data_IF_426410985897
#
_entry.id   IF_426410985897
#
_cell.length_a   1.000
_cell.length_b   1.000
_cell.length_c   1.000
_cell.angle_alpha   90.00
_cell.angle_beta   90.00
_cell.angle_gamma   90.00
#
_symmetry.space_group_name_H-M   'P 1'
#
loop_
_entity.id
_entity.type
_entity.pdbx_description
1 polymer ?
#
# COMPACT_ATOMS: atom_id res chain seq x y z
N UNK A 1 46.54 -21.69 22.89
CA UNK A 1 46.01 -21.29 23.63
C UNK A 1 44.44 -21.05 23.50
N UNK A 2 43.71 -21.64 24.17
CA UNK A 2 41.76 -22.08 23.33
C UNK A 2 41.59 -20.35 23.72
N UNK A 3 40.80 -20.27 22.97
CA UNK A 3 39.78 -18.55 23.15
C UNK A 3 38.90 -19.02 24.19
N UNK A 4 38.92 -18.39 25.18
CA UNK A 4 37.37 -18.90 25.66
C UNK A 4 36.21 -17.93 25.41
N UNK A 5 35.91 -18.12 24.48
CA UNK A 5 35.06 -17.16 24.08
C UNK A 5 33.87 -17.38 25.43
N UNK A 6 33.84 -15.95 26.10
CA UNK A 6 33.03 -16.06 27.49
C UNK A 6 31.53 -16.00 26.63
N UNK A 7 30.50 -16.55 27.88
CA UNK A 7 29.05 -17.34 27.36
C UNK A 7 28.28 -15.78 27.49
N UNK A 8 28.99 -15.08 27.83
CA UNK A 8 28.30 -13.26 27.93
C UNK A 8 28.20 -13.19 26.43
N UNK A 9 29.24 -13.00 26.07
CA UNK A 9 29.48 -12.83 24.68
C UNK A 9 28.50 -13.71 23.20
N UNK A 10 28.79 -14.46 23.62
CA UNK A 10 27.52 -15.58 22.76
C UNK A 10 26.63 -15.22 22.76
N UNK A 11 26.20 -14.78 24.35
CA UNK A 11 24.57 -14.28 24.35
C UNK A 11 24.30 -13.18 23.71
N UNK A 12 25.11 -12.14 24.38
CA UNK A 12 25.10 -10.94 23.21
C UNK A 12 24.85 -10.48 21.56
N UNK A 13 25.92 -11.44 21.53
CA UNK A 13 25.97 -11.87 20.15
C UNK A 13 24.64 -12.47 19.46
N UNK A 14 24.49 -13.26 20.25
CA UNK A 14 22.70 -14.07 19.50
C UNK A 14 22.03 -13.00 19.66
N UNK A 15 21.73 -11.88 20.96
CA UNK A 15 20.82 -11.32 20.94
C UNK A 15 20.72 -10.35 19.97
N UNK A 16 21.89 -9.35 19.55
CA UNK A 16 22.29 -8.77 18.88
C UNK A 16 22.00 -9.19 17.07
N UNK A 17 21.91 -10.88 16.76
CA UNK A 17 21.61 -10.87 15.91
C UNK A 17 19.80 -11.27 15.95
N UNK A 18 19.54 -11.54 16.75
CA UNK A 18 17.66 -11.85 16.64
C UNK A 18 17.26 -10.08 16.48
N UNK A 19 17.94 -9.34 17.14
CA UNK A 19 17.27 -7.99 16.73
C UNK A 19 17.85 -7.03 15.87
N UNK A 20 18.54 -7.69 14.90
CA UNK A 20 18.83 -7.19 13.35
C UNK A 20 17.85 -7.90 12.60
N UNK A 21 17.70 -9.41 12.82
CA UNK A 21 16.32 -9.87 12.01
C UNK A 21 15.18 -9.32 11.81
N UNK A 22 14.83 -8.71 13.68
CA UNK A 22 13.19 -7.87 13.39
C UNK A 22 13.19 -7.12 12.64
N UNK A 23 14.44 -5.92 13.02
CA UNK A 23 14.53 -4.97 12.62
C UNK A 23 14.70 -5.29 11.29
N UNK A 24 14.98 -5.88 10.09
CA UNK A 24 15.07 -6.28 8.82
C UNK A 24 13.53 -7.19 8.75
N UNK A 25 13.00 -7.35 9.24
CA UNK A 25 11.41 -7.65 9.07
C UNK A 25 10.23 -6.56 9.27
N UNK A 26 11.05 -5.65 10.37
CA UNK A 26 9.75 -4.42 10.25
C UNK A 26 10.54 -3.57 9.38
N UNK A 27 11.57 -3.35 9.05
CA UNK A 27 11.74 -2.70 7.36
C UNK A 27 10.92 -3.33 6.44
N UNK A 28 11.26 -4.51 5.81
CA UNK A 28 10.25 -5.12 5.06
C UNK A 28 8.76 -4.74 5.20
N UNK A 29 8.16 -4.60 6.39
CA UNK A 29 6.72 -4.40 6.26
C UNK A 29 6.71 -3.08 6.14
N UNK A 30 7.01 -2.05 6.77
CA UNK A 30 7.18 -0.93 6.06
C UNK A 30 7.06 -0.52 4.94
N UNK A 31 7.75 -1.01 4.13
CA UNK A 31 8.25 -0.66 2.45
C UNK A 31 7.41 -1.71 1.87
N UNK A 32 6.65 -2.75 2.02
CA UNK A 32 5.40 -3.47 1.16
C UNK A 32 4.19 -2.02 1.60
N UNK A 33 4.33 -2.49 3.14
CA UNK A 33 2.58 -1.10 3.32
C UNK A 33 3.04 0.17 2.22
N UNK A 34 4.17 0.87 1.93
CA UNK A 34 4.47 1.85 1.55
C UNK A 34 4.31 2.51 0.40
N UNK A 35 5.05 0.81 -0.26
CA UNK A 35 5.14 0.93 -1.74
C UNK A 35 4.38 0.79 -2.29
N UNK A 36 4.14 1.60 -3.64
CA UNK A 36 2.82 1.62 -4.67
C UNK A 36 1.83 2.10 -4.21
N UNK A 37 1.12 1.57 -3.10
CA UNK A 37 -0.47 2.28 -2.59
C UNK A 37 -0.64 3.61 -2.48
N UNK A 38 0.43 4.33 -2.87
CA UNK A 38 0.52 6.14 -3.65
C UNK A 38 1.63 6.64 -3.86
N UNK A 39 2.01 5.89 -4.80
CA UNK A 39 2.97 6.11 -6.05
C UNK A 39 2.11 7.19 -7.11
N UNK A 40 2.87 8.64 -6.82
CA UNK A 40 2.01 9.45 -7.98
C UNK A 40 2.18 8.66 -9.20
N UNK A 41 3.37 7.79 -10.02
CA UNK A 41 3.37 7.61 -10.91
C UNK A 41 2.96 6.49 -11.28
N UNK A 42 1.80 5.83 -11.03
CA UNK A 42 1.03 4.60 -10.70
C UNK A 42 -0.46 4.40 -10.84
N UNK A 43 -1.14 3.36 -11.38
CA UNK A 43 -2.54 3.83 -10.96
C UNK A 43 -2.43 2.85 -9.94
N UNK A 44 -3.34 3.21 -9.11
CA UNK A 44 -3.91 2.70 -7.97
C UNK A 44 -5.29 1.37 -8.02
N UNK A 45 -5.14 1.18 -9.18
CA UNK A 45 -6.44 0.06 -9.32
C UNK A 45 -5.28 -1.20 -9.80
N UNK A 46 -4.91 -0.74 -11.26
CA UNK A 46 -4.57 -1.93 -12.51
C UNK A 46 -2.63 -1.80 -12.34
N UNK A 47 -2.11 -0.37 -11.65
CA UNK A 47 -0.47 -0.70 -11.66
C UNK A 47 -0.04 0.45 -12.80
N UNK A 48 -0.35 0.40 -13.63
CA UNK A 48 -0.05 0.60 -15.15
C UNK A 48 0.17 2.11 -14.48
N UNK A 49 2.16 2.66 -15.36
CA UNK A 49 2.50 3.80 -15.39
C UNK A 49 1.61 4.91 -15.63
N UNK A 50 1.65 5.38 -14.81
CA UNK A 50 0.48 7.47 -14.82
C UNK A 50 1.59 7.89 -15.59
N UNK A 51 1.77 8.85 -16.89
CA UNK A 51 2.57 10.05 -17.25
C UNK A 51 1.81 11.23 -16.31
N UNK A 52 2.31 12.36 -15.86
CA UNK A 52 2.09 13.10 -14.95
C UNK A 52 1.36 13.89 -15.42
N UNK A 53 -0.55 13.43 -15.66
CA UNK A 53 -1.42 13.94 -16.68
C UNK A 53 -1.23 15.77 -16.04
N UNK A 54 -1.35 16.59 -17.09
CA UNK A 54 -1.16 17.78 -16.86
C UNK A 54 -2.59 17.87 -16.23
N UNK A 55 -2.52 19.20 -15.45
CA UNK A 55 -3.48 19.65 -14.25
C UNK A 55 -4.50 18.95 -14.77
N UNK A 56 -5.12 18.06 -14.14
CA UNK A 56 -6.65 17.41 -14.68
C UNK A 56 -7.60 18.39 -14.19
N UNK A 57 -8.78 18.74 -15.65
CA UNK A 57 -9.34 19.46 -14.89
C UNK A 57 -10.54 19.49 -13.39
N UNK A 58 -10.39 20.40 -12.81
CA UNK A 58 -10.58 20.14 -11.44
C UNK A 58 -12.32 19.90 -11.08
N UNK A 59 -12.97 19.02 -12.17
CA UNK A 59 -14.39 18.36 -12.13
C UNK A 59 -14.33 16.93 -11.85
N UNK A 60 -13.11 16.14 -11.97
CA UNK A 60 -12.83 14.74 -11.81
C UNK A 60 -12.01 14.90 -10.12
N UNK A 61 -12.65 15.08 -9.25
CA UNK A 61 -12.35 15.06 -8.06
C UNK A 61 -12.39 13.14 -8.01
N UNK A 62 -11.96 12.29 -8.26
CA UNK A 62 -11.14 11.05 -8.02
C UNK A 62 -10.58 10.81 -6.85
N UNK A 63 -11.49 9.93 -5.54
CA UNK A 63 -10.87 9.59 -4.30
C UNK A 63 -9.30 8.88 -4.61
N UNK A 64 -8.96 8.30 -6.10
CA UNK A 64 -8.01 7.07 -6.13
C UNK A 64 -7.02 7.68 -7.80
N UNK A 65 -6.12 7.53 -7.84
CA UNK A 65 -5.30 8.08 -8.43
C UNK A 65 -5.34 7.02 -9.91
N UNK A 66 -5.98 6.93 -10.73
CA UNK A 66 -6.37 5.99 -11.28
C UNK A 66 -5.46 6.77 -13.16
N UNK A 67 -5.44 5.60 -14.08
CA UNK A 67 -5.03 5.64 -15.79
C UNK A 67 -6.67 5.98 -16.10
N UNK A 68 -6.40 6.85 -17.30
CA UNK A 68 -7.17 6.97 -18.33
C UNK A 68 -8.34 6.28 -18.25
N UNK A 69 -8.11 4.77 -18.25
CA UNK A 69 -9.16 3.60 -18.68
C UNK A 69 -9.65 3.07 -17.56
N UNK A 70 -8.91 3.04 -16.70
CA UNK A 70 -9.51 2.79 -14.97
C UNK A 70 -10.91 3.86 -14.27
N UNK A 71 -9.97 5.17 -15.11
CA UNK A 71 -10.86 6.36 -14.12
C UNK A 71 -12.46 6.57 -15.53
N UNK A 72 -12.77 5.84 -16.64
CA UNK A 72 -13.78 5.59 -17.33
C UNK A 72 -14.53 4.24 -16.55
N UNK A 73 -13.83 3.52 -16.75
CA UNK A 73 -14.50 1.64 -15.64
C UNK A 73 -14.99 2.59 -14.56
N UNK A 74 -14.51 3.29 -13.62
CA UNK A 74 -14.75 3.81 -12.35
C UNK A 74 -15.86 4.79 -12.49
N UNK A 75 -16.15 5.43 -13.91
CA UNK A 75 -17.31 6.29 -13.97
C UNK A 75 -18.46 5.51 -14.03
N UNK A 76 -18.22 4.45 -15.22
CA UNK A 76 -19.07 3.14 -15.45
C UNK A 76 -19.76 2.47 -14.06
N UNK A 77 -19.02 2.14 -13.45
CA UNK A 77 -18.99 1.61 -11.99
C UNK A 77 -20.05 2.52 -11.73
N UNK A 78 -19.77 3.56 -11.02
CA UNK A 78 -20.70 4.74 -10.37
C UNK A 78 -22.32 4.31 -11.36
N UNK A 79 -22.24 4.66 -12.14
CA UNK A 79 -23.69 4.75 -13.34
C UNK A 79 -24.79 3.58 -12.79
N UNK A 80 -23.49 2.10 -13.01
CA UNK A 80 -24.32 1.19 -12.70
C UNK A 80 -24.44 0.57 -11.36
N UNK A 81 -23.98 1.22 -10.11
CA UNK A 81 -24.10 1.35 -9.14
C UNK A 81 -25.70 2.59 -8.86
N UNK A 82 -26.11 3.37 -9.95
CA UNK A 82 -27.24 4.18 -10.03
C UNK A 82 -28.38 3.32 -10.37
N UNK A 83 -28.30 2.25 -11.14
CA UNK A 83 -29.10 1.37 -11.94
C UNK A 83 -29.12 1.97 -13.22
N UNK A 84 -28.16 2.79 -13.64
CA UNK A 84 -27.69 3.35 -14.97
C UNK A 84 -26.96 2.74 -15.91
N UNK A 85 -26.67 2.92 -17.11
CA UNK A 85 -25.47 2.26 -17.75
C UNK A 85 -25.88 1.30 -18.96
N UNK A 86 -25.28 0.87 -19.52
CA UNK A 86 -25.38 0.37 -21.05
C UNK A 86 -25.40 -0.95 -20.75
N UNK A 87 -27.01 -1.63 -21.10
CA UNK A 87 -27.03 -3.08 -21.30
C UNK A 87 -26.14 -3.93 -22.24
N UNK A 88 -25.60 -2.97 -23.25
CA UNK A 88 -25.08 -3.49 -24.22
C UNK A 88 -23.70 -4.05 -23.64
N UNK A 89 -23.30 -3.48 -22.94
CA UNK A 89 -21.97 -3.62 -22.12
C UNK A 89 -22.13 -4.72 -21.09
N UNK A 90 -21.87 -6.14 -21.76
CA UNK A 90 -22.02 -7.44 -21.11
C UNK A 90 -20.69 -7.61 -20.62
N UNK A 91 -19.68 -6.88 -20.73
CA UNK A 91 -18.68 -7.14 -19.99
C UNK A 91 -18.42 -6.60 -18.36
N UNK A 92 -19.22 -5.71 -18.50
CA UNK A 92 -19.50 -4.94 -17.07
C UNK A 92 -20.25 -5.62 -16.41
N UNK A 93 -20.65 -6.72 -16.53
CA UNK A 93 -21.61 -7.84 -15.63
C UNK A 93 -21.52 -7.66 -13.84
N UNK A 94 -21.93 -8.34 -13.26
CA UNK A 94 -22.21 -8.39 -11.54
C UNK A 94 -20.72 -8.74 -11.43
N UNK A 95 -20.15 -9.64 -11.82
CA UNK A 95 -18.53 -10.14 -11.56
C UNK A 95 -17.60 -9.34 -11.44
N UNK A 96 -18.25 -8.12 -13.14
CA UNK A 96 -17.02 -7.10 -12.70
C UNK A 96 -17.17 -6.10 -11.84
N UNK A 97 -18.72 -5.68 -11.48
CA UNK A 97 -19.64 -5.30 -10.52
C UNK A 97 -18.43 -5.32 -8.87
N UNK A 98 -18.63 -6.35 -9.07
CA UNK A 98 -18.15 -7.27 -7.33
C UNK A 98 -16.55 -7.03 -7.42
N UNK A 99 -16.25 -7.06 -8.49
CA UNK A 99 -14.20 -6.93 -8.27
C UNK A 99 -13.83 -5.03 -8.07
N UNK A 100 -14.72 -4.47 -8.42
CA UNK A 100 -14.59 -2.73 -8.18
C UNK A 100 -15.16 -2.96 -6.50
N UNK A 101 -15.77 -3.21 -6.34
CA UNK A 101 -16.60 -2.97 -4.69
C UNK A 101 -15.57 -3.60 -4.01
N UNK A 102 -14.76 -4.96 -4.01
CA UNK A 102 -13.89 -5.05 -3.33
C UNK A 102 -12.27 -4.80 -3.46
N UNK A 103 -12.61 -4.27 -4.53
CA UNK A 103 -11.26 -3.40 -4.51
C UNK A 103 -11.51 -2.36 -3.80
N UNK A 104 -12.74 -1.42 -4.10
CA UNK A 104 -12.91 -0.19 -2.85
C UNK A 104 -12.61 -0.76 -1.25
N UNK A 105 -13.24 -1.81 -1.05
CA UNK A 105 -13.07 -2.24 0.74
C UNK A 105 -11.69 -2.91 1.22
N UNK A 106 -10.94 -3.65 -0.17
CA UNK A 106 -9.43 -3.25 0.29
C UNK A 106 -8.86 -2.15 0.41
N UNK A 107 -9.32 -1.05 -0.51
CA UNK A 107 -8.56 0.01 -0.69
C UNK A 107 -8.71 1.04 1.06
N UNK A 108 -9.53 0.46 1.30
CA UNK A 108 -10.29 1.19 2.69
C UNK A 108 -9.74 0.48 4.28
N UNK A 109 -9.14 -0.94 3.80
CA UNK A 109 -8.62 -1.49 4.89
C UNK A 109 -6.83 -0.96 4.80
N UNK A 110 -6.55 -1.33 3.97
CA UNK A 110 -5.15 -0.32 3.34
C UNK A 110 -5.08 0.64 4.07
N UNK A 111 -6.00 1.68 3.53
CA UNK A 111 -5.65 2.90 4.50
C UNK A 111 -5.68 2.67 6.45
N UNK A 112 -6.87 2.38 6.85
CA UNK A 112 -7.41 1.74 8.03
C UNK A 112 -5.88 1.51 8.71
N UNK A 113 -5.66 0.02 7.80
CA UNK A 113 -4.35 -0.57 8.45
C UNK A 113 -2.61 0.73 8.47
N UNK A 114 -2.74 1.23 7.68
CA UNK A 114 -1.80 2.66 7.60
C UNK A 114 -1.95 3.39 8.80
N UNK A 115 -2.71 3.92 9.15
CA UNK A 115 -3.35 5.04 10.02
C UNK A 115 -3.94 4.31 11.70
N UNK A 116 -3.56 2.66 11.23
CA UNK A 116 -3.14 2.25 12.87
C UNK A 116 -2.09 2.92 13.64
N UNK A 117 -2.62 2.43 15.29
CA UNK A 117 -1.51 3.00 15.97
C UNK A 117 -0.03 2.46 16.01
N UNK A 118 -0.09 1.07 15.67
CA UNK A 118 0.93 -0.17 15.57
C UNK A 118 1.28 0.32 14.58
N UNK A 119 1.06 0.42 13.13
CA UNK A 119 1.86 1.12 12.18
C UNK A 119 2.31 2.12 12.17
N UNK A 120 1.63 2.93 12.55
CA UNK A 120 2.09 4.50 13.23
C UNK A 120 3.36 4.67 13.91
N UNK A 121 3.76 3.55 15.49
CA UNK A 121 4.45 3.06 16.31
C UNK A 121 5.37 2.55 15.74
N UNK A 122 5.48 1.80 14.58
CA UNK A 122 6.80 1.15 13.42
C UNK A 122 7.15 2.00 12.65
N UNK A 123 6.59 2.95 12.07
CA UNK A 123 7.00 3.78 11.43
C UNK A 123 7.99 4.60 12.11
N UNK A 124 7.53 5.23 13.06
CA UNK A 124 8.29 6.39 14.13
C UNK A 124 9.77 5.60 14.57
N UNK A 125 9.79 4.35 15.10
CA UNK A 125 10.92 3.28 15.02
C UNK A 125 12.02 3.84 13.93
N UNK A 126 11.66 4.01 12.66
CA UNK A 126 12.13 4.12 11.77
C UNK A 126 12.76 5.58 11.31
N UNK A 127 11.72 6.63 12.16
CA UNK A 127 12.46 7.89 11.88
C UNK A 127 13.16 8.31 13.35
N UNK A 128 13.34 7.99 13.90
CA UNK A 128 13.91 8.42 15.21
C UNK A 128 15.23 7.77 14.99
N UNK A 129 16.50 8.75 14.51
CA UNK A 129 17.86 8.31 14.34
C UNK A 129 18.36 7.89 15.71
N UNK A 130 18.39 6.60 16.18
CA UNK A 130 19.30 6.02 17.23
C UNK A 130 20.23 6.89 18.03
N UNK A 131 20.67 6.93 19.25
CA UNK A 131 21.06 7.71 19.71
C UNK A 131 22.83 7.93 19.08
N UNK A 132 23.34 6.87 18.45
CA UNK A 132 24.61 6.56 18.29
C UNK A 132 24.74 6.45 16.37
N UNK A 133 24.65 7.45 15.50
CA UNK A 133 24.30 7.98 14.08
C UNK A 133 26.11 8.85 14.04
#
# INVERSE_FOLDING_TARGET
>A
MADIISLDDKLELSRGKKADRRRRQKAIAVRRAMQCTGCALKCEKCGAQVERPPAAPAERRLPYRFCEACAEEYTDYLERLQGRGDPDCYWHNEAWLDTWRKWIDYQGSVDRYRRSREFVRLLREFETPGPDA
#
